data_IF_674011157262
#
_entry.id   IF_674011157262
#
_cell.length_a   1.000
_cell.length_b   1.000
_cell.length_c   1.000
_cell.angle_alpha   90.00
_cell.angle_beta   90.00
_cell.angle_gamma   90.00
#
_symmetry.space_group_name_H-M   'P 1'
#
loop_
_entity.id
_entity.type
_entity.pdbx_description
1 polymer ?
#
# COMPACT_ATOMS: atom_id res chain seq x y z
N UNK A 1 -18.86 4.63 -5.14
CA UNK A 1 -19.69 4.58 -4.69
C UNK A 1 -19.11 4.95 -3.04
N UNK A 2 -19.35 5.62 -1.80
CA UNK A 2 -18.97 5.86 -0.54
C UNK A 2 -18.23 4.59 0.25
N UNK A 3 -18.80 3.54 0.31
CA UNK A 3 -18.02 2.16 0.67
C UNK A 3 -19.08 1.90 2.15
N UNK A 4 -18.20 1.05 2.96
CA UNK A 4 -19.53 0.57 3.96
C UNK A 4 -18.48 0.59 4.93
N UNK A 5 -18.99 1.52 6.17
CA UNK A 5 -17.98 1.62 7.35
C UNK A 5 -18.07 0.03 8.20
N UNK A 6 -16.35 -0.36 8.34
CA UNK A 6 -16.44 -1.51 8.90
C UNK A 6 -16.10 -1.75 10.47
N UNK A 7 -17.53 -2.50 10.85
CA UNK A 7 -17.76 -2.76 11.81
C UNK A 7 -16.38 -2.73 13.36
N UNK A 8 -16.95 -2.03 14.23
CA UNK A 8 -15.80 -2.09 15.27
C UNK A 8 -13.99 -1.56 14.86
N UNK A 9 -13.80 -0.85 13.92
CA UNK A 9 -12.78 -0.25 13.30
C UNK A 9 -13.08 1.05 13.83
N UNK A 10 -11.80 1.51 14.55
CA UNK A 10 -11.65 3.08 14.72
C UNK A 10 -10.65 3.49 13.30
N UNK A 11 -11.37 4.43 13.13
CA UNK A 11 -10.45 5.52 12.21
C UNK A 11 -9.39 5.96 12.88
N UNK A 12 -9.66 6.17 14.19
CA UNK A 12 -7.83 7.05 14.72
C UNK A 12 -7.35 5.70 15.66
N UNK A 13 -5.94 6.05 15.67
CA UNK A 13 -5.57 6.86 15.03
C UNK A 13 -5.13 6.61 13.75
N UNK A 14 -4.83 7.88 12.65
CA UNK A 14 -4.70 7.90 11.51
C UNK A 14 -3.65 6.68 11.40
N UNK A 15 -3.96 5.68 10.14
CA UNK A 15 -3.17 5.01 9.47
C UNK A 15 -2.81 4.29 7.85
N UNK A 16 -1.94 3.78 7.87
CA UNK A 16 -1.46 3.57 6.12
C UNK A 16 -1.78 2.25 5.99
N UNK A 17 -3.16 1.99 5.13
CA UNK A 17 -3.45 0.60 4.73
C UNK A 17 -2.61 0.37 3.84
N UNK A 18 -2.25 -1.26 3.87
CA UNK A 18 -0.94 -1.90 3.41
C UNK A 18 -1.71 -3.08 2.57
N UNK A 19 -2.19 -3.49 1.60
CA UNK A 19 -2.72 -4.44 0.21
C UNK A 19 -1.43 -5.23 -0.35
N UNK A 20 -1.08 -6.55 0.59
CA UNK A 20 0.58 -6.68 0.12
C UNK A 20 0.11 -7.71 -0.87
N UNK A 21 -1.27 -7.93 -1.36
CA UNK A 21 -1.55 -9.60 -2.04
C UNK A 21 -1.73 -9.54 -3.33
N UNK A 22 -0.89 -10.05 -4.51
CA UNK A 22 -1.64 -10.07 -6.21
C UNK A 22 -2.30 -11.48 -5.93
N UNK A 23 -2.80 -11.42 -7.09
CA UNK A 23 -3.24 -12.70 -7.93
C UNK A 23 -1.65 -13.27 -8.54
N UNK A 24 -1.60 -14.59 -7.37
CA UNK A 24 -0.05 -14.78 -8.46
C UNK A 24 1.39 -14.48 -7.21
N UNK A 25 1.74 -15.57 -6.94
CA UNK A 25 2.90 -15.72 -5.88
C UNK A 25 3.75 -14.54 -5.98
N UNK A 26 4.79 -14.81 -7.08
CA UNK A 26 5.68 -13.54 -7.43
C UNK A 26 5.27 -12.02 -7.73
N UNK A 27 4.18 -11.16 -7.13
CA UNK A 27 3.87 -10.50 -7.34
C UNK A 27 3.51 -9.59 -5.56
N UNK A 28 3.05 -10.81 -4.53
CA UNK A 28 2.94 -10.61 -3.36
C UNK A 28 3.92 -9.66 -2.36
N UNK A 29 3.62 -9.73 -1.42
CA UNK A 29 5.12 -8.72 -0.95
C UNK A 29 5.19 -10.32 0.08
N UNK A 30 6.55 -10.61 0.83
CA UNK A 30 6.40 -11.51 1.56
C UNK A 30 6.21 -11.06 2.89
N UNK A 31 6.31 -11.71 4.24
CA UNK A 31 5.90 -11.32 5.61
C UNK A 31 7.07 -10.56 6.08
N UNK A 32 8.29 -11.07 5.93
CA UNK A 32 9.55 -10.29 5.63
C UNK A 32 9.42 -8.78 5.45
N UNK A 33 8.66 -8.55 4.15
CA UNK A 33 8.42 -6.95 3.94
C UNK A 33 7.30 -6.08 4.46
N UNK A 34 6.41 -7.02 4.69
CA UNK A 34 4.57 -6.64 5.64
C UNK A 34 5.48 -6.12 6.89
N UNK A 35 6.69 -6.89 7.43
CA UNK A 35 6.84 -7.02 8.96
C UNK A 35 8.20 -5.55 9.11
N UNK A 36 8.47 -5.23 7.88
CA UNK A 36 9.50 -4.56 8.17
C UNK A 36 8.61 -2.98 7.28
N UNK A 37 7.99 -3.00 7.39
CA UNK A 37 6.42 -1.94 6.77
C UNK A 37 6.44 -1.40 8.24
N UNK A 38 5.90 -2.35 8.51
CA UNK A 38 5.27 -2.57 9.86
C UNK A 38 6.35 -1.37 11.38
N UNK A 39 7.47 -2.14 11.42
CA UNK A 39 8.29 -1.66 12.18
C UNK A 39 9.47 -0.05 11.37
N UNK A 40 9.30 0.08 10.34
CA UNK A 40 9.26 1.10 10.06
C UNK A 40 9.14 2.32 9.64
N UNK A 41 7.05 2.15 9.70
CA UNK A 41 6.22 3.16 9.82
C UNK A 41 6.00 2.89 12.04
N UNK A 42 6.74 2.33 12.56
CA UNK A 42 6.14 2.59 14.05
C UNK A 42 6.57 3.86 14.64
N UNK A 43 5.77 4.82 15.45
CA UNK A 43 4.41 4.20 16.13
C UNK A 43 3.37 4.33 15.01
N UNK A 44 3.30 4.45 13.32
CA UNK A 44 2.52 4.81 12.96
C UNK A 44 1.74 3.16 12.54
N UNK A 45 0.30 3.62 12.81
CA UNK A 45 -0.92 2.30 12.73
C UNK A 45 -1.03 1.89 11.25
N UNK A 46 -0.56 0.31 10.73
CA UNK A 46 -0.29 -0.38 9.91
C UNK A 46 -1.68 -1.37 9.36
N UNK A 47 -2.95 -1.03 8.48
CA UNK A 47 -4.20 -2.03 8.14
C UNK A 47 -3.42 -2.71 7.43
N UNK A 48 -3.41 -3.97 7.32
CA UNK A 48 -3.47 -4.85 6.38
C UNK A 48 -4.60 -5.42 5.94
N UNK A 49 -4.75 -5.28 4.57
CA UNK A 49 -5.91 -5.76 3.57
C UNK A 49 -5.61 -6.98 2.57
N UNK A 50 -6.82 -7.78 2.20
CA UNK A 50 -6.49 -8.76 0.67
C UNK A 50 -6.98 -9.64 1.19
N UNK A 51 -6.30 -10.63 0.73
CA UNK A 51 -7.05 -12.66 0.32
C UNK A 51 -5.63 -12.92 0.09
N UNK A 52 -5.50 -13.62 1.00
CA UNK A 52 -4.80 -14.27 1.76
C UNK A 52 -4.65 -15.46 2.51
N UNK A 53 -4.47 -16.70 2.16
CA UNK A 53 -4.30 -17.99 3.43
C UNK A 53 -3.15 -18.29 4.10
N UNK A 54 -2.29 -17.43 3.78
CA UNK A 54 -0.96 -17.17 4.60
C UNK A 54 -1.23 -16.36 5.93
N UNK A 55 -0.59 -17.16 7.10
CA UNK A 55 -0.66 -16.10 8.47
C UNK A 55 0.39 -14.97 8.29
N UNK A 56 0.03 -14.06 8.07
CA UNK A 56 1.21 -12.57 9.14
C UNK A 56 1.15 -12.46 9.87
N UNK A 57 3.07 -12.06 10.47
CA UNK A 57 3.26 -11.59 11.79
C UNK A 57 2.84 -10.33 11.87
N UNK A 58 2.22 -9.80 13.35
CA UNK A 58 1.23 -8.58 12.95
C UNK A 58 1.91 -8.15 14.24
N UNK A 59 2.87 -7.09 14.26
CA UNK A 59 3.43 -5.92 14.96
C UNK A 59 2.67 -5.53 15.88
N UNK A 60 3.27 -4.78 17.14
CA UNK A 60 1.68 -4.09 18.29
C UNK A 60 1.41 -2.95 16.86
N UNK A 61 2.08 -2.24 15.86
CA UNK A 61 1.02 -1.19 15.52
C UNK A 61 0.57 -1.88 14.00
N UNK A 62 0.33 -3.09 14.12
CA UNK A 62 0.10 -3.63 12.72
C UNK A 62 -1.50 -4.48 13.37
N UNK A 63 -2.79 -3.77 12.54
CA UNK A 63 -3.97 -4.55 12.63
C UNK A 63 -4.47 -5.29 11.32
N UNK A 64 -4.47 -6.66 11.21
CA UNK A 64 -4.40 -7.43 10.15
C UNK A 64 -6.18 -7.85 10.00
N UNK A 65 -6.68 -7.19 8.84
CA UNK A 65 -7.84 -7.69 8.42
C UNK A 65 -8.28 -8.39 6.98
N UNK A 66 -6.78 -9.34 7.04
CA UNK A 66 -6.85 -10.13 5.74
C UNK A 66 -8.20 -10.95 5.69
N UNK A 67 -8.60 -10.99 4.72
CA UNK A 67 -10.02 -12.03 4.39
C UNK A 67 -11.06 -11.13 4.99
N UNK A 68 -10.95 -10.18 5.86
CA UNK A 68 -11.65 -9.67 7.20
C UNK A 68 -12.88 -8.18 6.21
N UNK A 69 -12.71 -8.16 5.27
CA UNK A 69 -13.37 -7.11 4.37
C UNK A 69 -13.99 -7.41 3.11
N UNK A 70 -15.14 -7.13 3.03
CA UNK A 70 -15.90 -6.62 2.08
C UNK A 70 -15.29 -5.40 1.01
N UNK A 71 -15.65 -5.79 -0.29
CA UNK A 71 -15.64 -4.78 -1.46
C UNK A 71 -15.38 -3.97 -0.94
N UNK A 72 -17.00 -3.48 -0.50
CA UNK A 72 -17.51 -2.01 -0.14
C UNK A 72 -16.52 -1.65 1.09
N UNK A 73 -16.47 -2.44 2.16
CA UNK A 73 -15.68 -1.88 3.21
C UNK A 73 -14.00 -1.52 3.36
N UNK A 74 -13.68 -2.17 2.12
CA UNK A 74 -12.34 -2.00 1.10
C UNK A 74 -12.07 -0.92 0.70
N UNK A 75 -13.68 -0.28 -0.07
CA UNK A 75 -13.71 1.19 -0.55
C UNK A 75 -13.39 2.41 0.67
N UNK A 76 -14.72 2.23 1.49
CA UNK A 76 -14.35 2.76 2.53
C UNK A 76 -13.25 2.98 3.27
N UNK A 77 -12.40 1.89 3.68
CA UNK A 77 -11.05 1.59 4.24
C UNK A 77 -10.13 2.68 3.77
N UNK A 78 -10.09 2.18 2.28
CA UNK A 78 -9.07 3.12 1.72
C UNK A 78 -9.54 5.05 1.58
N UNK A 79 -10.54 5.26 1.56
CA UNK A 79 -10.91 6.34 1.83
C UNK A 79 -10.55 7.28 3.08
N UNK A 80 -10.62 6.68 4.43
CA UNK A 80 -10.60 6.98 5.44
C UNK A 80 -8.52 6.72 5.90
N UNK A 81 -8.34 5.85 4.86
CA UNK A 81 -6.29 5.93 5.20
C UNK A 81 -5.58 7.17 4.99
N UNK A 82 -4.86 7.19 5.63
CA UNK A 82 -3.69 8.29 5.46
C UNK A 82 -3.25 8.31 3.96
N UNK A 83 -2.33 7.37 4.02
CA UNK A 83 -1.62 6.93 2.62
C UNK A 83 -1.53 5.56 2.40
N UNK A 84 -1.91 4.84 1.19
CA UNK A 84 -1.87 3.26 0.76
C UNK A 84 -1.21 3.08 -0.27
N UNK A 85 -0.55 2.15 0.46
CA UNK A 85 0.91 0.83 -0.49
C UNK A 85 0.11 -0.01 -0.99
N UNK A 86 0.09 -0.40 -2.12
CA UNK A 86 -0.73 -1.68 -2.95
C UNK A 86 0.11 -2.52 -3.65
N UNK A 87 0.44 -3.61 -3.74
CA UNK A 87 0.78 -4.18 -4.97
C UNK A 87 -0.18 -4.20 -6.44
N UNK A 88 0.30 -4.09 -7.15
CA UNK A 88 -0.21 -4.18 -8.89
C UNK A 88 -2.11 -5.48 -8.62
N UNK A 89 -2.81 -5.18 -8.72
CA UNK A 89 -3.71 -5.41 -8.55
C UNK A 89 -5.14 -5.14 -8.20
N UNK A 90 -6.34 -5.40 -8.26
CA UNK A 90 -8.08 -4.72 -7.98
C UNK A 90 -7.80 -3.97 -6.91
N UNK A 91 -7.57 -3.82 -5.73
CA UNK A 91 -7.65 -2.71 -4.71
C UNK A 91 -6.45 -1.84 -5.15
N UNK A 92 -5.33 -1.96 -5.82
CA UNK A 92 -4.70 -0.96 -6.30
C UNK A 92 -5.56 0.37 -7.06
N UNK A 93 -6.38 -0.38 -7.97
CA UNK A 93 -7.45 0.25 -8.70
C UNK A 93 -8.59 1.04 -7.90
N UNK A 94 -8.85 0.73 -7.01
CA UNK A 94 -10.24 1.10 -6.11
C UNK A 94 -9.52 2.87 -5.41
N UNK A 95 -7.83 2.30 -5.38
CA UNK A 95 -7.38 3.34 -4.53
C UNK A 95 -7.46 4.38 -5.19
N UNK A 96 -6.59 4.18 -6.39
CA UNK A 96 -5.95 5.27 -7.65
C UNK A 96 -7.57 6.10 -8.07
N UNK A 97 -8.88 5.66 -7.73
CA UNK A 97 -9.47 6.07 -8.57
C UNK A 97 -10.65 7.10 -6.86
N UNK A 98 -9.86 6.85 -5.91
CA UNK A 98 -10.43 7.49 -4.67
C UNK A 98 -9.36 8.17 -4.16
N UNK A 99 -8.47 8.28 -4.14
CA UNK A 99 -7.35 9.38 -3.54
C UNK A 99 -6.04 9.24 -4.07
N UNK A 100 -4.99 10.72 -4.29
CA UNK A 100 -3.88 10.72 -4.64
C UNK A 100 -3.11 10.02 -3.62
N UNK A 101 -2.92 9.85 -2.80
CA UNK A 101 -2.24 9.11 -1.27
C UNK A 101 -1.89 7.56 -1.95
N UNK A 102 -1.64 7.33 -2.97
CA UNK A 102 -1.26 5.85 -3.49
C UNK A 102 -0.26 5.45 -3.55
N UNK A 103 0.56 4.79 -3.15
CA UNK A 103 2.11 3.96 -3.71
C UNK A 103 1.43 2.20 -4.29
N UNK A 104 1.55 2.26 -5.88
CA UNK A 104 1.59 0.87 -6.65
C UNK A 104 3.01 0.64 -6.86
N UNK A 105 3.49 -0.57 -6.35
CA UNK A 105 4.31 -1.62 -6.19
C UNK A 105 4.54 -2.29 -7.72
N UNK A 106 5.10 -2.07 -8.85
CA UNK A 106 5.25 -3.15 -9.52
C UNK A 106 6.35 -3.94 -9.80
N UNK A 107 6.22 -5.04 -9.95
CA UNK A 107 7.57 -5.92 -10.04
C UNK A 107 7.59 -6.01 -10.91
N UNK A 108 6.80 -7.18 -11.88
CA UNK A 108 7.34 -7.62 -13.23
C UNK A 108 6.61 -6.74 -14.10
N UNK A 109 5.68 -6.29 -14.31
CA UNK A 109 4.95 -5.34 -15.22
C UNK A 109 5.18 -4.23 -15.55
N UNK A 110 4.94 -3.61 -16.90
CA UNK A 110 4.89 -2.50 -17.18
C UNK A 110 4.27 -0.89 -16.32
N UNK A 111 4.29 -0.21 -15.20
CA UNK A 111 3.26 0.67 -14.95
C UNK A 111 2.48 1.81 -16.10
N UNK A 112 3.60 1.55 -16.96
CA UNK A 112 2.14 2.29 -18.11
C UNK A 112 1.52 1.68 -18.70
N UNK A 113 1.01 0.55 -18.76
CA UNK A 113 0.06 -0.47 -18.78
C UNK A 113 -0.85 -0.90 -18.33
N UNK A 114 -0.40 -0.91 -17.24
CA UNK A 114 -1.63 -1.60 -15.95
C UNK A 114 -1.35 -0.95 -14.69
N UNK A 115 -0.70 0.20 -15.13
CA UNK A 115 -0.76 1.13 -13.03
C UNK A 115 -1.92 1.89 -12.83
N UNK A 116 -1.74 2.41 -11.97
CA UNK A 116 -2.97 3.26 -11.20
C UNK A 116 -3.01 4.81 -12.49
N UNK A 117 -4.21 4.64 -12.53
CA UNK A 117 -4.94 6.08 -13.89
C UNK A 117 -4.75 6.93 -12.79
N UNK A 118 -4.44 7.53 -12.41
CA UNK A 118 -4.16 8.25 -11.24
C UNK A 118 -2.78 9.23 -11.29
N UNK A 119 -2.63 10.77 -11.70
CA UNK A 119 -1.24 10.97 -12.38
C UNK A 119 -0.30 11.56 -10.85
N UNK A 120 -0.99 11.87 -9.86
CA UNK A 120 -0.35 12.03 -8.47
C UNK A 120 0.17 10.69 -7.85
N UNK A 121 -0.57 9.71 -8.11
CA UNK A 121 -0.02 8.71 -7.36
C UNK A 121 1.30 8.15 -7.34
N UNK A 122 1.88 7.28 -6.80
CA UNK A 122 3.48 7.24 -6.79
C UNK A 122 3.60 5.29 -7.44
N UNK A 123 4.51 4.98 -7.95
CA UNK A 123 5.17 4.07 -8.14
C UNK A 123 6.27 3.64 -7.80
N UNK A 124 6.54 2.19 -7.82
CA UNK A 124 7.93 2.10 -7.08
C UNK A 124 8.10 0.64 -8.77
N UNK A 125 9.17 1.01 -9.03
CA UNK A 125 10.17 -0.46 -10.01
C UNK A 125 10.87 -0.53 -10.40
N UNK A 126 11.19 -1.97 -9.25
CA UNK A 126 12.89 -1.99 -9.45
C UNK A 126 13.31 -1.17 -8.80
N UNK A 127 12.91 -0.45 -7.43
CA UNK A 127 13.73 0.06 -6.83
C UNK A 127 13.75 1.53 -6.74
N UNK A 128 13.20 2.10 -8.01
CA UNK A 128 12.88 3.68 -7.86
C UNK A 128 10.97 3.93 -8.08
N UNK A 129 11.70 5.06 -7.08
CA UNK A 129 9.85 5.58 -7.15
C UNK A 129 9.61 6.61 -8.26
N UNK A 130 8.32 6.99 -8.57
CA UNK A 130 8.41 7.42 -10.06
C UNK A 130 6.67 8.12 -10.03
N UNK A 131 6.13 9.38 -9.44
CA UNK A 131 4.88 10.12 -10.01
C UNK A 131 4.38 9.44 -11.03
N UNK A 132 3.20 9.10 -11.24
CA UNK A 132 2.45 8.46 -12.26
C UNK A 132 2.66 9.74 -13.84
N UNK A 133 2.02 10.73 -13.54
CA UNK A 133 2.62 11.98 -14.37
C UNK A 133 3.62 12.05 -15.10
N UNK A 134 4.62 11.08 -14.79
CA UNK A 134 6.09 11.27 -15.32
C UNK A 134 6.68 10.34 -15.73
N UNK A 135 6.16 9.34 -15.84
CA UNK A 135 6.24 7.59 -16.28
C UNK A 135 6.51 7.71 -17.73
N UNK A 136 6.05 8.70 -18.30
CA UNK A 136 5.82 8.46 -20.05
C UNK A 136 7.33 8.77 -20.41
N UNK A 137 8.05 9.75 -20.17
CA UNK A 137 8.56 10.51 -19.82
C UNK A 137 9.92 9.48 -19.08
N UNK A 138 9.91 9.33 -17.95
CA UNK A 138 10.87 8.62 -17.02
C UNK A 138 11.64 7.56 -17.96
N UNK A 139 12.72 7.50 -17.60
CA UNK A 139 13.72 6.31 -17.97
C UNK A 139 13.22 4.95 -17.21
N UNK A 140 12.13 4.01 -17.25
CA UNK A 140 11.56 2.59 -16.50
C UNK A 140 12.70 1.72 -17.14
N UNK A 141 13.06 1.13 -15.87
CA UNK A 141 13.44 -0.56 -16.12
C UNK A 141 12.62 -1.27 -17.11
N UNK A 142 12.94 -2.36 -17.93
CA UNK A 142 11.89 -3.18 -18.87
C UNK A 142 12.06 -4.46 -18.46
N UNK A 143 12.71 -5.09 -17.07
CA UNK A 143 12.97 -5.31 -16.68
C UNK A 143 12.64 -5.71 -15.24
N UNK A 144 12.04 -6.54 -14.69
CA UNK A 144 11.13 -6.57 -13.34
C UNK A 144 11.97 -7.37 -12.24
N UNK A 145 11.88 -6.85 -10.88
CA UNK A 145 12.21 -7.76 -9.35
C UNK A 145 11.09 -7.59 -8.81
N UNK A 146 11.56 -8.57 -7.72
CA UNK A 146 10.51 -8.50 -6.60
C UNK A 146 10.97 -6.71 -5.32
N UNK A 147 9.98 -6.61 -4.79
CA UNK A 147 10.07 -5.90 -4.03
C UNK A 147 10.48 -6.46 -2.73
N UNK A 148 11.75 -6.16 -1.71
CA UNK A 148 12.30 -6.59 -1.33
C UNK A 148 12.58 -5.58 0.31
N UNK A 149 13.12 -6.18 1.56
CA UNK A 149 12.80 -5.01 2.70
C UNK A 149 13.62 -4.12 2.58
N UNK A 150 14.51 -3.28 1.97
CA UNK A 150 15.63 -2.52 1.68
C UNK A 150 15.15 -1.89 0.51
N UNK A 151 13.71 -1.89 0.00
CA UNK A 151 13.40 -0.83 -0.92
C UNK A 151 11.88 -0.70 0.21
N UNK A 152 11.87 -0.43 1.28
CA UNK A 152 10.55 -0.43 2.26
C UNK A 152 11.33 1.55 3.04
N UNK A 153 12.99 1.32 2.92
CA UNK A 153 13.18 2.86 4.01
C UNK A 153 12.37 3.93 2.78
N UNK A 154 13.10 3.83 1.92
CA UNK A 154 12.70 5.19 0.91
C UNK A 154 10.85 5.02 0.45
N UNK A 155 10.15 4.18 0.49
CA UNK A 155 8.77 4.11 0.93
C UNK A 155 8.17 5.05 2.38
N UNK A 156 9.02 4.65 3.25
CA UNK A 156 8.83 5.38 4.27
C UNK A 156 9.28 6.80 4.31
N UNK A 157 10.19 6.87 4.20
CA UNK A 157 10.80 8.54 3.41
C UNK A 157 9.63 9.02 2.99
N UNK A 158 8.77 8.90 1.37
CA UNK A 158 8.04 9.28 0.97
C UNK A 158 6.87 9.36 1.99
N UNK A 159 6.62 8.44 2.70
CA UNK A 159 4.95 8.41 3.52
C UNK A 159 5.13 9.79 4.69
N UNK A 160 6.41 9.63 5.40
CA UNK A 160 6.22 9.95 6.55
C UNK A 160 5.49 11.48 6.71
N UNK A 161 6.07 12.30 5.93
CA UNK A 161 5.67 13.55 5.87
C UNK A 161 3.75 13.96 5.42
N UNK A 162 3.21 13.00 5.19
CA UNK A 162 1.78 12.78 5.07
C UNK A 162 0.84 11.86 5.73
N UNK A 163 2.00 11.24 6.40
CA UNK A 163 1.13 10.32 7.82
C UNK A 163 2.07 10.72 8.98
N UNK A 164 1.24 11.86 9.89
CA UNK A 164 2.29 12.62 10.81
C UNK A 164 1.76 11.24 11.82
N UNK A 165 2.92 11.16 12.81
CA UNK A 165 2.92 10.69 14.12
C UNK A 165 1.59 11.17 14.77
N UNK A 166 0.88 10.34 15.50
CA UNK A 166 0.19 10.67 16.74
C UNK A 166 0.72 11.18 17.81
N UNK A 167 0.64 12.45 18.15
CA UNK A 167 1.64 12.83 19.35
C UNK A 167 0.48 12.35 20.38
N UNK A 168 -0.35 11.39 20.56
CA UNK A 168 -0.74 10.97 21.59
C UNK A 168 -0.03 9.07 22.35
N UNK A 169 0.61 9.36 21.15
CA UNK A 169 1.59 7.40 20.29
C UNK A 169 2.93 7.84 20.55
N UNK A 170 3.27 8.96 20.82
CA UNK A 170 4.99 9.27 20.35
C UNK A 170 5.62 9.47 21.85
#
# INVERSE_FOLDING_TARGET
PSGDPLPRFDAHPPFVLLHPFAHGHDKSLSNAVIEEFCRALAPTRVVVVGQSRLRINTPENCVDLTRQTSLLQLIWLVRIARFIVSVESGPMHIAAAVTPNLLSIHTWTDPRRIGPYNPDAWVWKHGELTRVGELETAKIRKHGRRFRRKDVAPVVELIRPLVPIDPMVA
#
